data_IF_589884597121
#
_entry.id   IF_589884597121
#
_cell.length_a   1.000
_cell.length_b   1.000
_cell.length_c   1.000
_cell.angle_alpha   90.00
_cell.angle_beta   90.00
_cell.angle_gamma   90.00
#
_symmetry.space_group_name_H-M   'P 1'
#
loop_
_entity.id
_entity.type
_entity.pdbx_description
1 polymer ?
#
# COMPACT_ATOMS: atom_id res chain seq x y z
N UNK A 1 -11.76 7.08 -17.50
CA UNK A 1 -11.56 6.02 -16.72
C UNK A 1 -11.59 4.66 -17.23
N UNK A 2 -12.46 4.37 -17.73
CA UNK A 2 -13.13 2.95 -18.19
C UNK A 2 -12.25 2.35 -19.48
N UNK A 3 -11.44 3.75 -20.47
CA UNK A 3 -10.67 3.39 -21.55
C UNK A 3 -9.80 2.85 -21.06
N UNK A 4 -8.94 3.43 -20.25
CA UNK A 4 -7.86 3.47 -19.33
C UNK A 4 -7.63 1.97 -18.51
N UNK A 5 -8.55 1.84 -17.70
CA UNK A 5 -8.77 0.25 -17.10
C UNK A 5 -8.79 -0.88 -18.26
N UNK A 6 -9.44 -0.58 -19.57
CA UNK A 6 -9.46 -1.43 -20.66
C UNK A 6 -8.36 -1.08 -21.13
N UNK A 7 -7.25 -0.79 -21.75
CA UNK A 7 -5.95 -0.64 -21.88
C UNK A 7 -5.91 -1.27 -21.23
N UNK A 8 -5.23 -0.95 -20.04
CA UNK A 8 -4.94 -2.14 -19.00
C UNK A 8 -5.62 -3.29 -19.09
N UNK A 9 -6.17 -3.97 -19.17
CA UNK A 9 -6.71 -4.93 -19.14
C UNK A 9 -6.57 -5.85 -20.69
N UNK A 10 -6.71 -4.85 -21.88
CA UNK A 10 -6.21 -5.97 -22.96
C UNK A 10 -4.66 -6.37 -23.28
N UNK A 11 -3.88 -5.69 -22.26
CA UNK A 11 -2.41 -5.93 -22.68
C UNK A 11 -2.33 -7.05 -21.27
N UNK A 12 -2.95 -7.25 -20.91
CA UNK A 12 -2.75 -7.99 -19.35
C UNK A 12 -4.20 -9.56 -19.93
N UNK A 13 -3.83 -10.95 -20.00
CA UNK A 13 -4.27 -11.63 -20.24
C UNK A 13 -5.43 -12.29 -19.25
N UNK A 14 -5.15 -11.52 -17.67
CA UNK A 14 -5.75 -11.73 -16.65
C UNK A 14 -6.67 -10.35 -16.34
N UNK A 15 -7.54 -10.42 -15.36
CA UNK A 15 -8.03 -9.35 -14.29
C UNK A 15 -7.59 -9.07 -13.37
N UNK A 16 -5.98 -8.21 -13.99
CA UNK A 16 -5.08 -8.44 -12.87
C UNK A 16 -5.24 -6.81 -12.42
N UNK A 17 -6.04 -6.03 -12.75
CA UNK A 17 -6.83 -4.77 -11.91
C UNK A 17 -8.22 -4.84 -11.31
N UNK A 18 -8.65 -5.28 -9.90
CA UNK A 18 -9.63 -4.82 -9.72
C UNK A 18 -9.80 -3.51 -8.85
N UNK A 19 -10.99 -3.23 -8.45
CA UNK A 19 -10.99 -1.99 -7.64
C UNK A 19 -12.40 -1.13 -7.70
N UNK A 20 -12.30 0.01 -7.09
CA UNK A 20 -13.40 0.65 -7.16
C UNK A 20 -12.90 2.21 -7.37
N UNK A 21 -13.74 3.14 -8.82
CA UNK A 21 -13.41 4.38 -8.25
C UNK A 21 -15.02 5.24 -8.03
N UNK A 22 -14.66 6.11 -7.10
CA UNK A 22 -15.26 6.67 -6.49
C UNK A 22 -15.40 7.79 -6.63
N UNK A 23 -16.20 8.74 -7.33
CA UNK A 23 -16.72 10.14 -7.82
C UNK A 23 -17.72 10.98 -7.38
N UNK A 24 -17.04 12.18 -6.80
CA UNK A 24 -17.81 13.10 -6.05
C UNK A 24 -17.78 14.20 -6.82
N UNK A 25 -18.63 15.45 -6.63
CA UNK A 25 -18.92 16.13 -7.98
C UNK A 25 -17.14 17.20 -7.98
N UNK A 26 -17.06 17.46 -7.00
CA UNK A 26 -15.49 17.93 -6.95
C UNK A 26 -13.87 17.00 -6.60
N UNK A 27 -13.76 15.90 -6.44
CA UNK A 27 -13.00 15.27 -5.49
C UNK A 27 -13.64 13.42 -6.31
N UNK A 28 -12.13 12.48 -6.21
CA UNK A 28 -12.23 11.61 -6.44
C UNK A 28 -11.51 10.52 -6.00
N UNK A 29 -12.02 9.19 -5.41
CA UNK A 29 -11.37 8.22 -4.31
C UNK A 29 -11.06 7.37 -5.86
N UNK A 30 -9.94 6.57 -5.73
CA UNK A 30 -9.58 5.82 -6.76
C UNK A 30 -8.78 4.13 -5.83
N UNK A 31 -9.35 3.18 -5.27
CA UNK A 31 -9.18 2.12 -5.02
C UNK A 31 -8.72 1.15 -5.81
N UNK A 32 -7.23 0.60 -5.66
CA UNK A 32 -6.64 -0.54 -7.19
C UNK A 32 -6.26 -1.27 -6.22
N UNK A 33 -6.27 -2.46 -6.62
CA UNK A 33 -6.34 -3.99 -6.72
C UNK A 33 -5.48 -4.20 -7.26
N UNK A 34 -3.93 -4.05 -7.58
CA UNK A 34 -3.42 -4.91 -8.33
C UNK A 34 -1.78 -5.35 -8.19
N UNK A 35 -1.48 -6.43 -8.81
CA UNK A 35 0.18 -6.47 -8.55
C UNK A 35 0.88 -5.00 -8.99
N UNK A 36 2.00 -4.90 -7.52
CA UNK A 36 2.85 -3.61 -7.88
C UNK A 36 3.47 -2.94 -8.92
N UNK A 37 3.86 -3.69 -10.07
CA UNK A 37 4.12 -3.57 -11.36
C UNK A 37 3.18 -3.12 -12.13
N UNK A 38 1.73 -3.56 -12.20
CA UNK A 38 0.93 -3.07 -12.72
C UNK A 38 0.19 -1.90 -11.97
N UNK A 39 0.53 -1.86 -10.66
CA UNK A 39 -0.10 -0.45 -10.50
C UNK A 39 0.63 1.00 -10.58
N UNK A 40 2.17 0.29 -10.74
CA UNK A 40 3.24 1.33 -11.30
C UNK A 40 2.93 1.54 -12.66
N UNK A 41 2.79 0.77 -13.35
CA UNK A 41 2.18 1.16 -14.80
C UNK A 41 1.31 2.09 -14.87
N UNK A 42 -0.16 1.94 -14.26
CA UNK A 42 -1.18 2.52 -13.84
C UNK A 42 -1.33 3.83 -13.70
N UNK A 43 0.30 4.06 -12.42
CA UNK A 43 0.28 5.44 -12.39
C UNK A 43 1.23 6.18 -12.88
N UNK A 44 1.90 5.81 -14.08
CA UNK A 44 2.70 5.88 -15.33
C UNK A 44 1.33 6.39 -16.30
N UNK A 45 0.64 5.92 -16.69
CA UNK A 45 -0.56 6.49 -17.27
C UNK A 45 -1.18 7.17 -16.90
N UNK A 46 -1.54 7.50 -15.28
CA UNK A 46 -2.45 8.47 -14.92
C UNK A 46 -1.47 10.17 -15.34
N UNK A 47 -0.58 9.56 -15.10
CA UNK A 47 0.43 10.95 -14.84
C UNK A 47 0.59 11.41 -16.77
N UNK A 48 1.01 10.43 -17.49
CA UNK A 48 1.14 10.32 -18.87
C UNK A 48 -0.36 11.43 -19.76
N UNK A 49 -1.21 10.42 -19.11
CA UNK A 49 -2.52 11.48 -19.71
C UNK A 49 -2.89 13.07 -18.85
N UNK A 50 -2.67 13.47 -17.99
CA UNK A 50 -2.89 14.41 -17.26
C UNK A 50 -2.05 15.22 -18.25
N UNK A 51 -1.05 14.73 -18.75
CA UNK A 51 -0.15 15.96 -19.76
C UNK A 51 -1.09 16.21 -20.99
N UNK A 52 -1.88 14.93 -21.18
CA UNK A 52 -2.85 15.09 -23.00
C UNK A 52 -3.66 15.66 -22.54
N UNK A 53 -4.52 15.15 -21.24
CA UNK A 53 -5.75 14.91 -21.75
C UNK A 53 -6.75 16.66 -20.41
N UNK A 54 -5.48 16.81 -19.17
CA UNK A 54 -6.17 17.79 -18.36
C UNK A 54 -7.50 17.36 -17.32
N UNK A 55 -7.66 16.01 -17.84
CA UNK A 55 -8.92 15.19 -17.10
C UNK A 55 -8.70 14.88 -15.12
N UNK A 56 -7.57 14.90 -14.93
CA UNK A 56 -7.05 14.95 -13.57
C UNK A 56 -6.22 15.57 -12.64
N UNK A 57 -6.71 16.67 -11.65
CA UNK A 57 -6.43 17.56 -11.02
C UNK A 57 -5.34 16.96 -10.24
N UNK A 58 -4.98 17.68 -8.97
CA UNK A 58 -3.86 17.06 -7.66
C UNK A 58 -4.38 15.71 -7.30
N UNK A 59 -3.28 14.77 -7.19
CA UNK A 59 -3.61 13.54 -6.88
C UNK A 59 -2.47 13.14 -5.98
N UNK A 60 -3.26 12.90 -4.87
CA UNK A 60 -2.23 12.17 -3.71
C UNK A 60 -2.67 10.87 -3.23
N UNK A 61 -1.23 9.84 -3.58
CA UNK A 61 -1.50 8.82 -3.08
C UNK A 61 -1.59 8.71 -1.67
N UNK A 62 -2.64 7.89 -1.00
CA UNK A 62 -2.64 7.67 0.03
C UNK A 62 -1.86 6.16 0.80
N UNK A 63 -1.46 5.79 1.39
CA UNK A 63 0.02 5.44 2.13
C UNK A 63 -1.45 3.67 1.84
N UNK A 64 -0.10 2.66 0.83
CA UNK A 64 -0.79 1.49 0.28
C UNK A 64 -0.54 0.21 1.50
N UNK A 65 -1.12 -0.53 1.18
CA UNK A 65 -1.33 -1.99 1.93
C UNK A 65 -0.30 -2.51 1.54
N UNK A 66 0.35 -3.11 1.26
CA UNK A 66 1.96 -4.04 0.26
C UNK A 66 1.11 -5.02 0.84
N UNK A 67 1.09 -6.59 0.57
CA UNK A 67 0.80 -7.97 1.16
C UNK A 67 -0.76 -7.96 1.36
N UNK A 68 -1.99 -7.47 0.05
CA UNK A 68 -3.67 -8.13 0.40
C UNK A 68 -3.58 -9.56 -0.14
N UNK A 69 -4.19 -9.86 1.25
CA UNK A 69 -3.95 -11.74 0.93
C UNK A 69 -5.39 -11.83 0.36
N UNK A 70 -6.30 -11.23 0.26
CA UNK A 70 -7.29 -11.58 -0.64
C UNK A 70 -8.04 -10.05 -1.18
N UNK A 71 -8.04 -10.50 -2.57
CA UNK A 71 -9.02 -9.01 -2.80
C UNK A 71 -10.42 -8.69 -2.52
N UNK A 72 -10.89 -7.48 -1.79
CA UNK A 72 -12.15 -7.10 -1.90
C UNK A 72 -13.19 -6.73 -3.50
N UNK A 73 -12.55 -6.56 -4.39
CA UNK A 73 -13.59 -6.90 -5.85
C UNK A 73 -13.15 -7.79 -6.46
N UNK A 74 -14.02 -8.24 -7.53
CA UNK A 74 -13.91 -9.26 -8.11
C UNK A 74 -14.01 -8.56 -9.67
N UNK A 75 -13.79 -7.59 -9.95
CA UNK A 75 -13.95 -6.42 -11.25
C UNK A 75 -13.87 -5.25 -10.88
N UNK A 76 -14.11 -4.42 -11.79
CA UNK A 76 -13.54 -2.84 -11.78
C UNK A 76 -14.74 -2.28 -11.41
N UNK A 77 -15.16 -1.24 -10.66
CA UNK A 77 -16.65 -0.79 -10.29
C UNK A 77 -16.45 0.83 -10.54
N UNK A 78 -17.07 1.82 -10.72
CA UNK A 78 -17.43 3.03 -10.57
C UNK A 78 -18.68 3.56 -10.18
N UNK A 79 -18.57 4.35 -9.21
CA UNK A 79 -19.68 5.19 -8.74
C UNK A 79 -19.69 6.60 -8.33
N UNK A 80 -20.79 7.49 -9.09
CA UNK A 80 -21.58 8.59 -9.08
C UNK A 80 -22.15 8.93 -7.21
N UNK A 81 -21.18 9.36 -6.63
CA UNK A 81 -22.11 9.69 -5.76
C UNK A 81 -21.95 10.77 -4.76
N UNK A 82 -22.88 11.56 -4.22
CA UNK A 82 -22.44 12.92 -3.37
C UNK A 82 -21.40 12.93 -1.67
N UNK A 83 -20.59 13.42 -1.42
CA UNK A 83 -19.59 13.42 -0.47
C UNK A 83 -20.30 13.94 0.67
N UNK A 84 -20.54 13.37 1.60
CA UNK A 84 -21.04 13.76 3.41
C UNK A 84 -20.00 14.70 3.32
N UNK A 85 -20.89 15.91 3.88
CA UNK A 85 -20.14 16.99 4.33
C UNK A 85 -19.87 17.09 5.99
N UNK A 86 -18.58 17.11 6.75
CA UNK A 86 -18.42 17.21 7.67
C UNK A 86 -19.07 18.63 8.52
N UNK A 87 -19.69 18.77 9.66
CA UNK A 87 -20.26 20.04 10.19
C UNK A 87 -18.76 20.77 10.74
N UNK A 88 -17.50 19.80 11.46
CA UNK A 88 -16.78 20.51 12.22
C UNK A 88 -15.68 20.59 10.96
N UNK A 89 -15.06 22.19 11.50
CA UNK A 89 -13.82 22.97 10.74
C UNK A 89 -12.42 22.08 11.23
N UNK A 90 -11.78 21.33 10.22
CA UNK A 90 -10.47 21.02 10.38
C UNK A 90 -9.82 22.26 10.37
N UNK A 91 -9.02 22.91 11.60
CA UNK A 91 -8.40 24.18 11.64
C UNK A 91 -7.09 23.92 12.28
N UNK A 92 -6.47 23.15 12.09
CA UNK A 92 -5.04 22.31 12.82
C UNK A 92 -4.53 21.41 11.92
N UNK A 93 -3.09 21.84 10.81
CA UNK A 93 -2.84 21.05 10.25
C UNK A 93 -0.96 20.14 10.73
N UNK A 94 -1.57 19.89 12.18
CA UNK A 94 -0.46 19.49 12.74
C UNK A 94 -0.28 18.03 11.49
N UNK A 95 1.33 17.10 12.27
CA UNK A 95 1.58 16.37 11.56
C UNK A 95 0.59 14.59 12.26
N UNK A 96 0.08 15.13 13.52
CA UNK A 96 -0.71 14.00 14.37
C UNK A 96 -1.85 14.21 13.52
N UNK A 97 -2.38 15.60 13.03
CA UNK A 97 -4.00 15.61 12.85
C UNK A 97 -4.09 15.40 11.49
N UNK A 98 -2.84 15.42 10.59
CA UNK A 98 -2.93 14.65 9.00
C UNK A 98 -2.88 13.12 8.83
N UNK A 99 -2.23 12.94 9.98
CA UNK A 99 -2.01 10.77 10.13
C UNK A 99 -3.43 10.73 11.04
N UNK A 100 -4.27 11.68 11.50
CA UNK A 100 -5.52 10.81 12.08
C UNK A 100 -6.83 11.24 11.06
N UNK A 101 -6.62 11.97 10.45
CA UNK A 101 -7.29 12.30 8.49
C UNK A 101 -7.07 11.28 8.00
N UNK A 102 -5.91 10.96 7.81
CA UNK A 102 -5.83 10.02 7.03
C UNK A 102 -6.19 8.59 7.36
N UNK A 103 -5.96 8.16 8.84
CA UNK A 103 -6.55 6.85 9.37
C UNK A 103 -7.83 6.83 9.31
N UNK A 104 -9.10 7.91 9.45
CA UNK A 104 -10.31 8.12 9.66
C UNK A 104 -10.89 7.86 8.18
N UNK A 105 -10.17 8.20 7.30
CA UNK A 105 -10.50 8.12 5.80
C UNK A 105 -10.00 6.81 5.24
N UNK A 106 -8.88 6.37 5.53
CA UNK A 106 -8.72 4.78 5.42
C UNK A 106 -9.72 4.25 5.76
N UNK A 107 -9.90 4.26 7.06
CA UNK A 107 -11.15 2.45 8.23
C UNK A 107 -12.58 3.25 7.30
N UNK A 108 -13.13 4.38 7.26
CA UNK A 108 -13.85 4.43 6.44
C UNK A 108 -14.30 3.54 4.77
N UNK A 109 -13.24 3.52 4.21
CA UNK A 109 -12.47 3.02 2.78
C UNK A 109 -12.45 1.55 3.13
N UNK A 110 -11.80 1.41 3.98
CA UNK A 110 -11.78 -0.32 4.47
C UNK A 110 -13.62 -0.95 4.48
N UNK A 111 -13.72 -0.11 5.54
CA UNK A 111 -15.28 -0.62 5.68
C UNK A 111 -16.21 -0.59 4.64
N UNK A 112 -16.61 0.31 3.42
CA UNK A 112 -17.05 0.32 2.23
C UNK A 112 -16.80 -0.75 1.95
N UNK A 113 -14.83 -1.16 1.66
CA UNK A 113 -14.95 -2.16 0.71
C UNK A 113 -15.36 -3.35 1.41
N UNK A 114 -15.24 -3.78 2.97
CA UNK A 114 -15.99 -5.02 3.26
C UNK A 114 -17.05 -5.33 3.13
N UNK A 115 -17.70 -3.59 3.26
CA UNK A 115 -19.90 -3.91 3.13
C UNK A 115 -19.89 -4.38 1.69
N UNK A 116 -19.30 -3.84 0.53
CA UNK A 116 -19.18 -4.55 -0.91
C UNK A 116 -19.11 -5.56 -1.09
N UNK A 117 -18.04 -6.12 -0.56
CA UNK A 117 -17.31 -7.47 -0.44
C UNK A 117 -18.65 -8.63 0.08
N UNK A 118 -18.84 -8.31 0.75
CA UNK A 118 -19.96 -9.23 1.74
C UNK A 118 -20.83 -9.44 0.99
N UNK A 119 -21.78 -8.55 0.59
CA UNK A 119 -22.64 -8.04 -0.59
C UNK A 119 -22.16 -8.74 -1.96
N UNK A 120 -20.86 -8.81 -2.49
CA UNK A 120 -20.58 -9.26 -3.21
C UNK A 120 -20.77 -11.06 -3.07
N UNK A 121 -19.98 -11.55 -2.46
CA UNK A 121 -20.26 -12.77 -1.88
C UNK A 121 -21.68 -13.55 -1.64
N UNK A 122 -23.08 -12.85 -0.41
CA UNK A 122 -24.31 -13.26 -0.89
C UNK A 122 -24.84 -13.36 -2.21
N UNK A 123 -24.85 -12.15 -3.15
CA UNK A 123 -25.71 -11.92 -4.38
C UNK A 123 -25.15 -10.81 -5.37
N UNK A 124 -24.17 -11.31 -6.26
CA UNK A 124 -23.50 -10.17 -7.36
C UNK A 124 -24.65 -9.54 -8.22
N UNK A 125 -26.18 -9.71 -7.93
CA UNK A 125 -26.87 -8.73 -9.05
C UNK A 125 -27.32 -7.62 -7.84
N UNK A 126 -27.15 -7.24 -6.68
CA UNK A 126 -27.92 -6.56 -5.66
C UNK A 126 -26.49 -5.48 -5.46
N UNK A 127 -25.21 -5.96 -6.66
CA UNK A 127 -24.06 -4.84 -6.20
C UNK A 127 -24.23 -3.44 -6.69
N UNK A 128 -25.00 -3.78 -7.56
CA UNK A 128 -25.26 -2.39 -9.20
C UNK A 128 -26.16 -1.50 -7.63
N UNK A 129 -27.52 -1.95 -7.40
CA UNK A 129 -28.51 -1.23 -6.48
C UNK A 129 -27.72 -0.55 -5.61
N UNK A 130 -27.19 -1.77 -4.70
CA UNK A 130 -25.95 -1.03 -3.56
C UNK A 130 -25.16 0.40 -3.98
N UNK A 131 -24.62 -0.09 -5.02
CA UNK A 131 -23.69 0.89 -5.76
C UNK A 131 -24.47 2.17 -6.13
N UNK A 132 -25.49 2.29 -6.54
CA UNK A 132 -26.21 3.04 -6.87
C UNK A 132 -27.09 4.20 -5.36
N UNK A 133 -27.27 2.94 -4.67
CA UNK A 133 -27.94 4.05 -3.32
C UNK A 133 -27.10 3.62 -2.38
N UNK A 134 -25.80 3.50 -2.49
CA UNK A 134 -24.48 4.37 -1.62
C UNK A 134 -24.84 5.15 -0.11
N UNK A 135 -25.18 6.33 -0.74
CA UNK A 135 -25.64 7.64 0.00
C UNK A 135 -26.58 7.58 1.03
N UNK A 136 -27.41 6.49 0.57
CA UNK A 136 -29.03 6.46 1.86
C UNK A 136 -28.72 4.86 2.52
N UNK A 137 -27.92 3.72 2.08
CA UNK A 137 -27.84 2.74 2.86
C UNK A 137 -26.61 2.52 3.93
N UNK A 138 -25.48 3.11 3.33
CA UNK A 138 -24.13 3.66 3.87
C UNK A 138 -23.55 4.96 4.00
N UNK A 139 -24.09 5.73 4.42
CA UNK A 139 -23.55 7.26 4.23
C UNK A 139 -21.83 7.43 5.35
N UNK A 140 -22.14 6.45 6.37
CA UNK A 140 -21.09 6.16 7.56
C UNK A 140 -19.82 5.98 6.86
N UNK A 141 -19.77 5.36 5.75
CA UNK A 141 -18.09 4.75 4.88
C UNK A 141 -17.23 5.35 3.72
N UNK A 142 -18.37 6.93 4.16
CA UNK A 142 -18.16 7.57 2.92
C UNK A 142 -17.38 8.60 3.51
N UNK A 143 -16.15 8.47 2.62
CA UNK A 143 -15.14 9.79 3.17
C UNK A 143 -15.81 11.53 2.84
N UNK A 144 -15.50 12.19 4.24
CA UNK A 144 -16.50 14.00 3.72
C UNK A 144 -15.53 14.54 2.58
N UNK A 145 -16.35 15.47 2.17
CA UNK A 145 -15.75 16.31 1.49
C UNK A 145 -14.42 17.32 1.51
N UNK A 146 -14.86 17.70 2.87
CA UNK A 146 -13.98 18.19 4.18
C UNK A 146 -12.47 17.64 3.93
N UNK A 147 -12.77 16.79 4.35
CA UNK A 147 -11.22 15.55 4.91
C UNK A 147 -10.78 15.56 3.72
N UNK A 148 -11.56 15.47 2.65
CA UNK A 148 -10.62 14.92 1.29
C UNK A 148 -9.89 16.48 0.90
N UNK A 149 -10.88 17.56 0.80
CA UNK A 149 -10.12 19.21 0.65
C UNK A 149 -8.54 19.06 1.66
N UNK A 150 -8.87 19.14 2.77
CA UNK A 150 -7.90 18.99 4.22
C UNK A 150 -6.38 18.17 3.60
N UNK A 151 -6.64 16.98 3.46
CA UNK A 151 -5.55 16.18 2.79
C UNK A 151 -5.25 16.59 1.57
N UNK A 152 -5.72 16.92 0.98
CA UNK A 152 -5.76 17.44 -0.78
C UNK A 152 -4.51 18.60 -0.63
N UNK A 153 -4.95 19.65 0.03
CA UNK A 153 -4.52 20.67 0.94
C UNK A 153 -2.96 20.61 1.90
N UNK A 154 -3.17 19.61 2.16
CA UNK A 154 -2.05 19.37 3.54
C UNK A 154 -0.39 19.49 2.84
N UNK A 155 0.47 19.99 3.40
CA UNK A 155 1.54 20.32 2.67
C UNK A 155 2.87 19.64 3.95
N UNK A 156 2.65 18.35 3.76
CA UNK A 156 3.16 17.43 4.80
C UNK A 156 3.90 16.43 3.39
N UNK A 157 5.08 16.39 3.83
CA UNK A 157 6.23 15.46 3.21
C UNK A 157 5.56 13.78 3.29
N UNK A 158 5.00 13.15 4.10
CA UNK A 158 4.00 12.24 4.17
C UNK A 158 2.76 11.83 3.14
N UNK A 159 2.29 12.90 2.62
CA UNK A 159 0.98 12.40 1.64
C UNK A 159 2.45 12.99 0.15
N UNK A 160 2.57 11.70 -0.81
CA UNK A 160 3.18 12.25 -1.91
C UNK A 160 2.07 12.08 -2.93
N UNK A 161 2.71 12.89 -3.98
CA UNK A 161 1.56 12.77 -5.16
C UNK A 161 1.92 11.52 -5.89
N UNK A 162 1.50 11.07 -7.11
CA UNK A 162 1.23 10.28 -7.75
C UNK A 162 2.81 10.49 -8.80
N UNK A 163 3.04 11.72 -8.85
CA UNK A 163 4.58 12.09 -9.66
C UNK A 163 5.57 12.12 -8.59
N UNK A 164 5.22 11.98 -7.19
CA UNK A 164 6.55 11.59 -6.45
C UNK A 164 6.80 9.90 -6.17
N UNK A 165 5.94 9.64 -6.03
CA UNK A 165 5.96 7.55 -5.84
C UNK A 165 6.49 7.13 -7.15
N UNK A 166 6.03 7.86 -8.03
CA UNK A 166 6.75 7.10 -9.40
C UNK A 166 8.16 7.40 -9.33
N UNK A 167 8.47 8.96 -9.07
CA UNK A 167 9.95 9.26 -9.01
C UNK A 167 10.76 8.05 -7.78
N UNK A 168 10.22 7.87 -6.81
CA UNK A 168 10.90 7.05 -5.38
C UNK A 168 10.61 5.68 -6.16
N UNK A 169 9.95 5.16 -7.05
CA UNK A 169 10.01 3.68 -7.51
C UNK A 169 10.98 4.04 -8.21
N UNK A 170 11.17 4.83 -9.55
CA UNK A 170 12.52 5.26 -10.27
C UNK A 170 14.10 5.02 -9.49
N UNK A 171 13.81 5.73 -8.25
CA UNK A 171 15.31 6.35 -7.79
C UNK A 171 15.82 4.76 -6.84
N UNK A 172 16.19 3.93 -7.00
CA UNK A 172 16.73 3.16 -6.07
C UNK A 172 17.41 3.65 -5.03
N UNK A 173 17.01 3.80 -3.51
CA UNK A 173 18.06 4.69 -2.50
C UNK A 173 19.31 4.08 -2.61
N UNK A 174 20.65 4.34 -2.97
CA UNK A 174 21.96 3.74 -2.66
C UNK A 174 21.67 4.22 -0.88
N UNK A 175 21.64 2.81 -0.56
CA UNK A 175 22.18 2.56 1.02
C UNK A 175 23.57 2.40 1.35
N UNK A 176 23.98 3.08 1.83
CA UNK A 176 25.69 2.78 2.22
C UNK A 176 25.01 2.16 3.67
N UNK A 177 25.38 1.11 4.08
CA UNK A 177 25.13 0.14 5.44
C UNK A 177 27.15 0.59 5.78
N UNK A 178 26.89 0.40 7.01
CA UNK A 178 28.07 0.71 7.86
C UNK A 178 29.06 -0.44 7.78
N UNK A 179 28.15 -1.57 7.72
CA UNK A 179 29.46 -2.89 6.86
C UNK A 179 30.15 -2.88 5.93
N UNK A 180 29.17 -1.81 4.89
CA UNK A 180 30.42 -1.63 3.36
C UNK A 180 31.18 -0.96 3.63
N UNK A 181 31.69 -0.09 4.52
CA UNK A 181 32.19 1.03 4.92
C UNK A 181 33.62 0.60 6.07
N UNK A 182 33.75 -0.80 6.64
CA UNK A 182 34.98 -0.92 7.47
C UNK A 182 35.57 -2.44 6.83
N UNK A 183 36.67 -1.90 7.00
CA UNK A 183 37.54 -2.71 5.96
C UNK A 183 38.79 -3.47 7.43
N UNK A 184 39.12 -4.99 7.49
CA UNK A 184 38.50 -5.71 6.38
C UNK A 184 36.92 -6.23 7.17
N UNK A 185 36.22 -6.83 5.73
CA UNK A 185 35.17 -7.47 5.84
C UNK A 185 35.11 -8.52 6.87
N UNK A 186 33.67 -8.46 7.99
CA UNK A 186 34.01 -9.66 9.13
C UNK A 186 34.49 -10.98 9.31
N UNK A 187 34.48 -11.68 7.98
CA UNK A 187 35.03 -12.91 7.95
C UNK A 187 36.51 -12.89 7.19
N UNK A 188 37.22 -11.77 7.72
CA UNK A 188 38.79 -12.00 7.92
C UNK A 188 39.58 -11.95 9.27
N UNK A 189 38.33 -11.63 10.20
CA UNK A 189 38.61 -11.22 11.62
C UNK A 189 38.66 -12.93 12.30
N UNK A 190 38.63 -14.21 11.56
CA UNK A 190 38.57 -15.79 11.87
C UNK A 190 40.13 -16.16 12.39
N UNK A 191 40.44 -16.69 13.68
CA UNK A 191 41.93 -16.75 13.61
C UNK A 191 42.01 -18.36 12.98
N UNK A 192 42.65 -18.69 11.74
CA UNK A 192 43.24 -19.80 11.00
C UNK A 192 43.66 -20.66 12.01
N UNK A 193 44.03 -20.46 13.18
CA UNK A 193 44.67 -21.37 14.33
C UNK A 193 43.79 -22.39 15.40
N UNK A 194 42.63 -22.33 15.17
CA UNK A 194 41.74 -22.79 16.30
C UNK A 194 41.59 -24.35 15.79
N UNK A 195 42.58 -24.90 14.91
CA UNK A 195 42.20 -26.68 14.43
C UNK A 195 43.66 -27.33 14.58
N UNK A 196 44.84 -27.10 15.28
CA UNK A 196 45.72 -27.64 15.84
C UNK A 196 45.95 -27.26 17.20
N UNK A 197 45.43 -28.31 17.73
CA UNK A 197 46.31 -28.78 18.94
C UNK A 197 44.77 -30.05 19.85
N UNK A 198 44.95 -30.65 18.94
CA UNK A 198 44.36 -32.72 19.57
C UNK A 198 45.94 -33.41 19.66
N UNK A 199 46.26 -32.77 20.47
CA UNK A 199 47.70 -34.18 20.74
C UNK A 199 48.17 -34.12 21.90
N UNK A 200 47.46 -34.97 22.83
CA UNK A 200 47.89 -35.49 24.30
C UNK A 200 48.49 -34.74 25.71
N UNK A 201 47.74 -35.69 26.28
CA UNK A 201 48.43 -35.98 27.27
C UNK A 201 46.89 -36.94 28.57
N UNK A 202 46.90 -37.93 28.59
CA UNK A 202 45.93 -38.66 30.16
C UNK A 202 46.74 -39.44 30.38
N UNK A 203 46.63 -38.84 31.83
CA UNK A 203 47.70 -39.53 32.49
C UNK A 203 46.91 -40.73 33.33
N UNK A 204 47.78 -41.46 33.51
CA UNK A 204 48.31 -42.75 34.60
C UNK A 204 46.74 -42.60 35.93
N UNK A 205 46.13 -44.20 35.38
CA UNK A 205 45.37 -44.86 36.05
C UNK A 205 45.68 -46.37 35.77
N UNK A 206 46.28 -47.27 36.57
CA UNK A 206 47.10 -48.56 36.51
C UNK A 206 47.53 -48.80 37.81
N UNK A 207 46.65 -48.55 38.68
CA UNK A 207 47.87 -49.34 40.22
C UNK A 207 46.49 -50.23 40.34
N UNK A 208 47.01 -51.53 40.52
CA UNK A 208 46.41 -52.49 40.98
C UNK A 208 45.11 -53.66 40.06
N UNK A 209 46.13 -54.26 39.84
CA UNK A 209 45.60 -55.53 39.53
C UNK A 209 46.26 -56.87 40.84
N UNK A 210 45.52 -56.94 41.68
CA UNK A 210 45.80 -57.60 43.08
C UNK A 210 46.41 -59.15 42.09
N UNK A 211 47.17 -60.15 42.65
CA UNK A 211 47.74 -61.31 42.65
C UNK A 211 46.27 -61.50 43.41
N UNK A 212 45.12 -62.82 43.27
CA UNK A 212 44.95 -63.87 43.59
C UNK A 212 44.29 -64.37 42.57
#
# INVERSE_FOLDING_TARGET
MKKIVKALHVDSNENLVTGLLLVYPKFYIHLLEAPEDVIYMHFKDICENKIREEKFGKTIVLPTYHHVYHRFFIDWFHVYTLAPSLLEKIEKQTLEDIKRQISNCCMKLYHLCNYISRVMHDDANDVVEILFNLNEKVPQYLPESTVLEFLLNAKSSVLKTVEDYLRIYRDVPFIEFYDDTIWPPPSDNMPRYASEKCVDEEKDEDLIRKKT
#
